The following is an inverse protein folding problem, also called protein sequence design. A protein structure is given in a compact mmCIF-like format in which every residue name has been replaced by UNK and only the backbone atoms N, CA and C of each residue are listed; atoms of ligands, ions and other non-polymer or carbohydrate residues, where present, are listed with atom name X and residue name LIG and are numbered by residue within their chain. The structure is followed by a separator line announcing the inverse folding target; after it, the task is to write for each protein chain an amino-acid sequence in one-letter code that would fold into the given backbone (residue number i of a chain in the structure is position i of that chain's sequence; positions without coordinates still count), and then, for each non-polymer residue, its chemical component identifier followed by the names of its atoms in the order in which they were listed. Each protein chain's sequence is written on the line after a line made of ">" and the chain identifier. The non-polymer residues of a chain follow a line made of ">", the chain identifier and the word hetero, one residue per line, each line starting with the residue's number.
data_IF_697640634268
#
_entry.id   IF_697640634268
#
_cell.length_a   1.000
_cell.length_b   1.000
_cell.length_c   1.000
_cell.angle_alpha   90.00
_cell.angle_beta   90.00
_cell.angle_gamma   90.00
#
_symmetry.space_group_name_H-M   'P 1'
#
loop_
_entity.id
_entity.type
_entity.pdbx_description
1 polymer ?
#
# COMPACT_ATOMS: atom_id res chain seq x y z
N UNK A 1 5.00 -0.67 7.68
CA UNK A 1 3.52 -1.83 7.84
C UNK A 1 2.37 -1.38 8.68
N UNK A 2 2.41 -0.58 9.75
CA UNK A 2 1.18 -0.83 10.79
C UNK A 2 -0.36 -0.06 9.63
N UNK A 3 0.56 1.55 9.04
CA UNK A 3 -0.81 1.69 8.38
C UNK A 3 -1.32 1.12 6.93
N UNK A 4 -0.63 0.26 7.13
CA UNK A 4 -0.44 -0.69 5.70
C UNK A 4 -1.79 -2.05 6.20
N UNK A 5 -1.13 -2.35 7.06
CA UNK A 5 -2.04 -3.57 7.56
C UNK A 5 -3.28 -3.28 8.48
N UNK A 6 -3.71 -1.81 8.92
CA UNK A 6 -5.25 -1.55 9.29
C UNK A 6 -5.69 -1.19 8.37
N UNK A 7 -5.16 -0.44 6.90
CA UNK A 7 -6.07 -0.39 5.73
C UNK A 7 -6.36 -1.34 5.28
N UNK A 8 -5.87 -2.67 4.92
CA UNK A 8 -6.14 -3.95 4.92
C UNK A 8 -7.33 -4.76 5.80
N UNK A 9 -7.28 -4.58 6.63
CA UNK A 9 -7.99 -4.39 7.70
C UNK A 9 -9.80 -3.74 7.51
N UNK A 10 -9.38 -2.74 7.14
CA UNK A 10 -10.29 -1.88 6.78
C UNK A 10 -11.33 -1.92 5.32
N UNK A 11 -10.46 -2.40 4.71
CA UNK A 11 -10.68 -3.06 3.19
C UNK A 11 -11.89 -4.12 3.26
N UNK A 12 -11.34 -4.89 4.17
CA UNK A 12 -12.08 -6.07 4.42
C UNK A 12 -13.57 -5.95 5.08
N UNK A 13 -13.51 -4.72 5.75
CA UNK A 13 -15.02 -4.35 6.77
C UNK A 13 -15.94 -3.42 5.58
N UNK A 14 -15.58 -3.18 4.50
CA UNK A 14 -16.27 -2.75 3.62
C UNK A 14 -17.09 -3.41 2.58
N UNK A 15 -17.86 -3.16 2.00
CA UNK A 15 -18.93 -3.70 0.90
C UNK A 15 -17.81 -3.80 0.14
N UNK A 16 -18.13 -5.45 -0.87
CA UNK A 16 -16.92 -5.55 -2.32
C UNK A 16 -17.27 -4.02 -2.83
N UNK A 17 -18.42 -3.93 -3.50
CA UNK A 17 -18.44 -3.21 -4.52
C UNK A 17 -17.87 -1.51 -4.08
N UNK A 18 -17.74 -1.46 -3.23
CA UNK A 18 -16.88 0.20 -2.31
C UNK A 18 -15.68 -0.24 -2.08
N UNK A 19 -14.82 -1.44 -2.43
CA UNK A 19 -13.64 -1.66 -2.01
C UNK A 19 -12.86 -0.75 -3.07
N UNK A 20 -11.71 -0.13 -2.17
CA UNK A 20 -10.37 0.71 -2.58
C UNK A 20 -9.32 -0.48 -2.47
N UNK A 21 -8.49 -0.68 -3.30
CA UNK A 21 -7.36 -0.90 -3.37
C UNK A 21 -6.45 -0.05 -2.57
N UNK A 22 -5.24 -0.46 -2.18
CA UNK A 22 -4.14 0.67 -1.62
C UNK A 22 -3.98 1.60 -2.53
N UNK A 23 -3.65 1.16 -3.71
CA UNK A 23 -3.15 1.98 -4.34
C UNK A 23 -4.00 3.02 -5.39
N UNK A 24 -5.46 2.67 -5.06
CA UNK A 24 -6.68 3.64 -5.36
C UNK A 24 -6.82 4.80 -4.15
N UNK A 25 -7.01 3.98 -2.81
CA UNK A 25 -6.56 5.24 -1.62
C UNK A 25 -5.43 5.97 -1.87
N UNK A 26 -4.14 5.61 -2.42
CA UNK A 26 -3.12 6.33 -2.25
C UNK A 26 -3.23 7.28 -3.32
N UNK A 27 -4.08 6.91 -4.69
CA UNK A 27 -4.32 7.91 -5.82
C UNK A 27 -5.21 9.22 -5.26
N UNK A 28 -6.17 8.84 -4.33
CA UNK A 28 -6.79 10.00 -3.56
C UNK A 28 -6.12 10.70 -2.67
N UNK A 29 -5.14 9.94 -2.31
CA UNK A 29 -4.33 11.12 -1.18
C UNK A 29 -3.51 11.89 -2.11
N UNK A 30 -2.94 11.04 -3.00
CA UNK A 30 -1.80 11.84 -3.98
C UNK A 30 -2.73 12.99 -4.98
N UNK A 31 -4.08 12.95 -5.11
CA UNK A 31 -4.40 13.96 -5.71
C UNK A 31 -5.20 15.19 -4.77
N UNK A 32 -5.76 15.08 -3.57
CA UNK A 32 -5.67 15.86 -2.76
C UNK A 32 -4.46 16.55 -2.60
N UNK A 33 -3.54 16.41 -2.24
CA UNK A 33 -1.96 16.24 -1.73
C UNK A 33 -1.58 17.58 -2.85
N UNK A 34 -2.18 17.24 -4.81
CA UNK A 34 -1.73 18.53 -5.56
C UNK A 34 -3.03 19.48 -5.57
N UNK A 35 -2.07 20.15 -6.06
CA UNK A 35 -2.94 22.05 -5.69
C UNK A 35 -3.76 22.05 -6.93
N UNK A 36 -2.90 20.93 -7.76
CA UNK A 36 -3.72 20.82 -9.44
C UNK A 36 -4.39 19.44 -9.97
N UNK A 37 -4.95 19.54 -10.74
CA UNK A 37 -5.20 18.27 -11.54
C UNK A 37 -4.31 17.40 -12.04
N UNK A 38 -3.74 16.40 -12.22
CA UNK A 38 -2.98 15.41 -12.71
C UNK A 38 -2.75 14.84 -13.98
N UNK A 39 -2.09 14.69 -14.80
CA UNK A 39 -2.10 13.62 -16.01
C UNK A 39 -2.30 11.99 -15.81
N UNK A 40 -2.85 11.16 -16.35
CA UNK A 40 -2.99 9.89 -15.78
C UNK A 40 -1.42 9.58 -16.08
N UNK A 41 -0.58 9.96 -16.74
CA UNK A 41 0.34 9.58 -17.00
C UNK A 41 1.72 9.73 -15.79
N UNK A 42 1.65 11.18 -15.32
CA UNK A 42 1.83 11.87 -13.71
C UNK A 42 1.38 10.25 -12.90
N UNK A 43 0.75 10.18 -12.50
CA UNK A 43 0.09 9.45 -11.58
C UNK A 43 0.28 8.25 -11.17
N UNK A 44 0.54 7.72 -12.87
CA UNK A 44 1.32 6.00 -13.03
C UNK A 44 2.84 6.40 -12.82
N UNK A 45 3.62 7.51 -13.47
CA UNK A 45 4.96 7.60 -12.53
C UNK A 45 5.00 7.54 -11.15
N UNK A 46 4.00 8.45 -10.34
CA UNK A 46 4.19 8.23 -9.31
C UNK A 46 4.17 6.91 -8.13
N UNK A 47 3.11 5.93 -8.91
CA UNK A 47 2.68 4.65 -8.40
C UNK A 47 3.95 3.88 -9.54
N UNK A 48 4.71 3.75 -10.29
CA UNK A 48 5.63 3.31 -10.97
C UNK A 48 4.99 2.08 -11.48
N UNK A 49 3.17 2.41 -11.91
CA UNK A 49 2.91 1.47 -12.43
C UNK A 49 2.71 1.63 -14.36
N UNK A 50 2.40 0.83 -14.70
CA UNK A 50 2.19 0.47 -16.42
C UNK A 50 1.06 1.43 -16.56
N UNK A 51 0.57 2.27 -17.82
CA UNK A 51 -0.32 2.98 -18.04
C UNK A 51 -1.39 2.37 -18.39
N UNK A 52 -1.98 1.38 -18.59
CA UNK A 52 -2.83 0.21 -18.53
C UNK A 52 -3.46 -0.15 -17.34
N UNK A 53 -2.52 -0.41 -16.67
CA UNK A 53 -2.97 -0.70 -14.83
C UNK A 53 -3.67 0.94 -14.20
N UNK A 54 -3.18 1.69 -14.44
CA UNK A 54 -3.46 3.33 -13.99
C UNK A 54 -4.79 4.04 -14.71
N UNK A 55 -4.82 3.58 -16.15
CA UNK A 55 -6.29 3.54 -16.70
C UNK A 55 -7.60 3.01 -16.16
N UNK A 56 -7.10 1.60 -15.89
CA UNK A 56 -8.10 0.89 -15.14
C UNK A 56 -8.29 1.34 -13.45
N UNK A 57 -7.32 1.77 -12.99
CA UNK A 57 -7.48 2.19 -11.89
C UNK A 57 -8.52 3.57 -11.10
N UNK A 58 -8.06 4.47 -12.28
CA UNK A 58 -8.56 5.93 -12.35
C UNK A 58 -9.75 5.79 -12.85
N UNK A 59 -9.85 4.90 -14.31
CA UNK A 59 -11.47 4.83 -14.33
C UNK A 59 -12.52 3.95 -13.16
N UNK A 60 -12.08 2.97 -12.59
CA UNK A 60 -12.49 2.62 -11.39
C UNK A 60 -13.31 3.77 -10.31
N UNK A 61 -11.79 4.76 -10.01
CA UNK A 61 -12.42 5.61 -8.66
C UNK A 61 -13.35 6.68 -9.66
N UNK A 62 -13.44 6.79 -10.92
CA UNK A 62 -14.26 7.87 -11.56
C UNK A 62 -15.66 7.28 -11.90
N UNK A 63 -15.73 6.16 -11.98
CA UNK A 63 -16.97 5.56 -12.05
C UNK A 63 -18.07 5.26 -10.43
N UNK A 64 -16.87 5.06 -9.55
CA UNK A 64 -17.18 5.79 -7.95
C UNK A 64 -17.49 6.77 -7.71
N UNK A 65 -17.36 7.86 -8.56
CA UNK A 65 -17.43 9.41 -7.98
C UNK A 65 -16.37 10.08 -7.42
N UNK A 66 -15.59 9.16 -7.26
CA UNK A 66 -14.35 9.70 -6.01
C UNK A 66 -13.05 10.74 -6.77
N UNK A 67 -13.62 11.04 -7.97
CA UNK A 67 -12.64 11.63 -9.16
C UNK A 67 -13.14 12.41 -10.00
N UNK A 68 -12.87 13.43 -10.84
CA UNK A 68 -13.04 13.76 -12.58
C UNK A 68 -12.15 13.28 -13.08
N UNK A 69 -12.37 12.76 -14.20
CA UNK A 69 -11.25 12.27 -14.87
C UNK A 69 -11.88 12.90 -16.42
N UNK A 70 -11.36 14.03 -17.31
CA UNK A 70 -11.50 15.03 -17.98
C UNK A 70 -10.46 14.77 -19.05
N UNK A 71 -11.00 15.11 -20.52
CA UNK A 71 -9.94 15.45 -21.35
C UNK A 71 -8.59 16.26 -21.18
N UNK A 72 -7.40 16.46 -21.82
CA UNK A 72 -6.48 17.50 -21.70
C UNK A 72 -6.76 18.69 -22.06
N UNK A 73 -6.64 20.14 -21.66
CA UNK A 73 -7.20 21.04 -22.94
C UNK A 73 -6.21 21.21 -23.88
N UNK A 74 -5.05 20.91 -24.11
CA UNK A 74 -4.21 20.95 -25.27
C UNK A 74 -4.18 19.91 -26.19
N UNK A 75 -4.60 18.41 -25.78
CA UNK A 75 -4.46 16.87 -26.26
C UNK A 75 -5.30 16.47 -25.57
N UNK A 76 -6.20 15.84 -26.51
CA UNK A 76 -7.11 14.92 -25.96
C UNK A 76 -6.81 13.81 -25.43
N UNK A 77 -5.85 13.31 -25.68
CA UNK A 77 -5.49 11.92 -25.47
C UNK A 77 -4.85 12.26 -24.04
N UNK A 78 -4.09 12.76 -23.85
CA UNK A 78 -4.06 13.20 -22.22
C UNK A 78 -5.02 13.58 -21.28
N UNK A 79 -5.85 12.46 -20.41
CA UNK A 79 -6.50 12.38 -19.19
C UNK A 79 -5.96 12.98 -17.85
N UNK A 80 -6.53 14.18 -17.45
CA UNK A 80 -6.14 14.77 -16.56
C UNK A 80 -7.38 14.46 -15.53
N UNK A 81 -7.10 13.98 -14.35
CA UNK A 81 -7.74 13.53 -12.66
C UNK A 81 -7.63 14.73 -11.72
N UNK A 82 -8.56 15.17 -11.36
CA UNK A 82 -8.60 16.18 -10.14
C UNK A 82 -9.60 14.95 -9.04
N UNK A 83 -9.15 15.22 -7.56
CA UNK A 83 -10.56 14.90 -6.58
C UNK A 83 -11.96 15.45 -6.09
N UNK A 84 -12.36 14.45 -6.26
CA UNK A 84 -14.04 15.05 -6.02
C UNK A 84 -14.07 15.68 -5.01
N UNK A 85 -15.61 16.36 -4.34
CA UNK A 85 -15.94 16.08 -3.22
C UNK A 85 -15.98 14.83 -2.37
N UNK A 86 -16.66 14.38 -2.95
CA UNK A 86 -17.10 12.93 -2.63
C UNK A 86 -15.78 12.04 -2.15
N UNK A 87 -14.50 12.16 -3.13
CA UNK A 87 -13.13 11.78 -3.27
C UNK A 87 -12.59 11.99 -1.85
N UNK A 88 -12.71 13.08 -1.33
CA UNK A 88 -12.20 13.76 -0.31
C UNK A 88 -12.97 13.16 0.92
N UNK A 89 -14.01 13.54 0.96
CA UNK A 89 -15.03 12.47 2.14
C UNK A 89 -14.72 11.17 2.33
N UNK A 90 -14.36 10.58 1.34
CA UNK A 90 -14.34 8.80 1.18
C UNK A 90 -12.43 8.93 1.76
N UNK A 91 -11.39 9.33 1.26
CA UNK A 91 -10.11 9.38 1.39
C UNK A 91 -10.29 9.81 2.94
N UNK A 92 -10.60 10.63 3.69
CA UNK A 92 -10.74 11.33 5.05
C UNK A 92 -11.59 9.77 6.12
N UNK A 93 -12.46 9.27 5.40
CA UNK A 93 -13.35 8.18 5.81
C UNK A 93 -12.47 7.21 6.16
N UNK A 94 -12.02 6.65 4.98
CA UNK A 94 -11.27 5.51 5.10
C UNK A 94 -9.56 5.75 6.02
N UNK A 95 -9.24 7.11 6.29
CA UNK A 95 -8.05 7.16 6.82
C UNK A 95 -8.06 7.29 8.10
N UNK A 96 -9.64 7.74 8.75
CA UNK A 96 -10.43 7.10 10.12
C UNK A 96 -10.39 5.98 10.79
N UNK A 97 -10.92 4.98 9.42
CA UNK A 97 -11.08 3.85 10.17
C UNK A 97 -10.09 3.40 9.99
N UNK A 98 -8.85 3.76 9.17
CA UNK A 98 -7.57 3.26 9.32
C UNK A 98 -6.53 3.56 10.71
N UNK A 99 -6.98 4.79 11.18
CA UNK A 99 -6.72 5.34 12.29
C UNK A 99 -6.98 4.53 13.56
N UNK A 100 -8.31 4.14 13.24
CA UNK A 100 -9.03 2.97 14.71
C UNK A 100 -8.24 1.37 14.59
N UNK A 101 -8.02 1.28 13.38
CA UNK A 101 -7.34 0.04 13.16
C UNK A 101 -5.96 0.22 13.80
N UNK A 102 -5.30 0.97 13.38
CA UNK A 102 -3.79 0.39 14.60
C UNK A 102 -3.48 0.52 16.09
N UNK A 103 -3.11 -0.62 16.20
CA UNK A 103 -3.44 -1.11 18.12
C UNK A 103 -2.44 0.34 18.76
N UNK A 104 -2.94 0.41 19.86
CA UNK A 104 -2.45 0.95 20.99
C UNK A 104 -1.01 0.61 21.41
N UNK A 105 0.06 1.65 21.43
CA UNK A 105 1.16 1.38 21.53
C UNK A 105 2.20 0.86 20.22
N UNK A 106 1.56 1.24 19.25
CA UNK A 106 2.29 0.90 17.49
C UNK A 106 2.42 2.57 17.28
N UNK A 107 3.56 2.26 16.71
CA UNK A 107 3.92 3.52 15.51
C UNK A 107 3.08 4.27 15.16
N UNK A 108 2.17 5.40 14.95
CA UNK A 108 1.10 5.94 14.80
C UNK A 108 -0.05 5.90 15.17
N UNK A 109 -0.30 5.08 16.63
CA UNK A 109 -1.81 4.82 17.13
C UNK A 109 -2.39 5.98 17.61
N UNK A 110 -1.44 6.92 17.64
CA UNK A 110 -2.24 8.21 18.20
C UNK A 110 -1.55 9.39 16.88
N UNK A 111 -2.29 8.83 15.87
CA UNK A 111 -2.64 10.05 14.76
C UNK A 111 -3.78 10.42 14.06
N UNK A 112 -3.86 11.29 13.27
CA UNK A 112 -5.13 11.81 12.69
C UNK A 112 -4.94 11.25 11.04
N UNK A 113 -6.32 11.29 10.75
CA UNK A 113 -6.50 11.09 9.42
C UNK A 113 -5.82 11.60 8.40
N UNK A 114 -6.10 12.65 8.63
CA UNK A 114 -4.89 13.73 7.64
C UNK A 114 -3.54 13.38 7.23
N UNK A 115 -2.67 12.86 8.77
CA UNK A 115 -1.43 12.55 8.42
C UNK A 115 -1.67 11.06 8.31
N UNK A 116 -2.76 10.14 8.34
CA UNK A 116 -2.38 9.05 7.82
C UNK A 116 -2.19 8.95 6.30
N UNK A 117 -3.42 9.84 5.68
CA UNK A 117 -3.20 10.12 4.04
C UNK A 117 -1.91 10.99 3.43
N UNK A 118 -1.50 11.89 3.91
CA UNK A 118 0.13 12.28 3.85
C UNK A 118 1.44 10.84 3.83
N UNK A 119 0.72 9.94 5.15
CA UNK A 119 1.67 8.69 4.64
C UNK A 119 1.07 7.96 3.81
N UNK A 120 0.30 7.46 3.76
CA UNK A 120 -0.18 6.86 2.44
C UNK A 120 0.38 7.72 1.28
N UNK A 121 0.29 8.88 1.01
CA UNK A 121 0.76 9.61 -0.27
C UNK A 121 2.05 9.22 -0.80
N UNK A 122 3.10 9.30 0.61
CA UNK A 122 4.27 9.48 0.81
C UNK A 122 5.24 7.98 0.42
N UNK A 123 4.32 6.79 0.74
CA UNK A 123 4.20 5.60 0.41
C UNK A 123 3.79 5.26 -0.47
N UNK A 124 2.67 5.71 -1.35
CA UNK A 124 1.90 4.79 -2.28
C UNK A 124 2.95 4.07 -3.51
N UNK A 125 3.81 4.50 -3.35
CA UNK A 125 4.70 4.22 -4.63
C UNK A 125 5.77 2.78 -3.87
N UNK A 126 5.76 2.84 -2.59
CA UNK A 126 6.76 1.91 -2.23
C UNK A 126 5.70 0.22 -1.43
N UNK A 127 4.24 0.67 -1.01
CA UNK A 127 3.79 -0.47 -0.87
C UNK A 127 2.17 -0.75 -1.65
N UNK A 128 2.59 -0.72 -2.75
CA UNK A 128 1.63 -1.01 -3.60
C UNK A 128 1.86 -2.70 -4.29
N UNK A 129 3.08 -3.50 -4.21
CA UNK A 129 3.45 -4.78 -4.21
C UNK A 129 3.53 -5.97 -3.36
N UNK A 130 2.17 -6.36 -3.33
CA UNK A 130 2.02 -7.80 -1.93
C UNK A 130 3.12 -8.72 -1.38
N UNK A 131 3.95 -8.72 -2.87
CA UNK A 131 5.52 -9.48 -2.34
C UNK A 131 6.16 -8.58 -1.65
N UNK A 132 6.39 -7.52 -2.00
CA UNK A 132 7.24 -6.29 -1.29
C UNK A 132 7.07 -6.23 0.31
N UNK A 133 5.98 -6.19 0.27
CA UNK A 133 4.73 -6.32 2.02
C UNK A 133 5.09 -7.84 2.46
N UNK A 134 5.23 -8.45 2.34
CA UNK A 134 5.86 -10.33 2.54
C UNK A 134 7.50 -10.22 2.86
N UNK A 135 8.22 -9.91 1.95
CA UNK A 135 9.32 -9.96 2.67
C UNK A 135 9.75 -8.86 3.55
N UNK A 136 9.26 -7.94 3.50
CA UNK A 136 9.25 -6.62 4.84
C UNK A 136 8.59 -7.07 5.88
N UNK A 137 7.45 -8.03 5.94
CA UNK A 137 6.83 -8.75 7.00
C UNK A 137 7.31 -9.83 7.95
N UNK A 138 8.62 -10.91 6.60
CA UNK A 138 9.49 -11.64 7.70
C UNK A 138 9.97 -10.61 8.06
N UNK A 139 11.01 -10.10 7.36
CA UNK A 139 12.21 -9.31 7.71
C UNK A 139 12.00 -8.30 8.98
N UNK A 140 10.93 -7.98 9.12
CA UNK A 140 10.54 -7.36 10.66
C UNK A 140 10.13 -8.02 11.64
N UNK A 141 10.00 -9.17 11.69
CA UNK A 141 9.83 -10.13 12.71
C UNK A 141 10.63 -10.59 13.49
N UNK A 142 10.63 -10.85 14.49
CA UNK A 142 11.74 -11.65 15.64
C UNK A 142 11.86 -12.69 15.28
N UNK A 143 10.91 -13.81 14.18
CA UNK A 143 11.29 -15.07 13.87
C UNK A 143 11.80 -14.88 12.55
N UNK A 144 12.82 -15.96 12.91
CA UNK A 144 14.03 -15.97 10.99
C UNK A 144 12.56 -16.15 9.71
N UNK A 145 11.72 -17.34 10.00
CA UNK A 145 10.50 -17.55 9.30
C UNK A 145 9.49 -17.73 10.40
N UNK A 146 8.17 -17.25 9.42
CA UNK A 146 6.93 -17.45 9.60
C UNK A 146 6.32 -18.48 8.56
N UNK A 147 4.95 -18.78 9.18
CA UNK A 147 4.07 -19.40 8.58
C UNK A 147 3.26 -18.43 7.64
N UNK A 148 2.47 -19.17 6.78
CA UNK A 148 1.76 -17.93 5.86
C UNK A 148 0.44 -17.58 6.79
N UNK A 149 0.08 -18.32 7.58
CA UNK A 149 -1.29 -17.57 8.63
C UNK A 149 -0.66 -16.53 9.65
N UNK A 150 0.84 -16.21 9.90
CA UNK A 150 1.64 -15.19 10.64
C UNK A 150 1.34 -14.32 9.45
N UNK A 151 1.88 -14.67 7.99
CA UNK A 151 2.13 -13.48 7.14
C UNK A 151 1.01 -12.80 7.07
N UNK A 152 -0.11 -13.75 7.05
CA UNK A 152 -1.65 -12.98 7.03
C UNK A 152 -1.96 -12.34 8.08
N UNK A 153 -1.39 -12.53 9.32
CA UNK A 153 -1.71 -11.49 10.67
C UNK A 153 -0.53 -10.25 10.51
N UNK A 154 0.03 -10.68 10.29
CA UNK A 154 1.57 -9.36 10.36
C UNK A 154 0.80 -8.68 9.28
N UNK A 155 0.23 -8.80 7.90
CA UNK A 155 0.01 -7.75 7.02
C UNK A 155 -1.25 -7.68 6.87
N UNK A 156 -2.31 -8.56 7.73
CA UNK A 156 -3.89 -8.12 7.52
C UNK A 156 -3.81 -8.49 5.81
N UNK A 157 -3.75 -9.52 5.16
CA UNK A 157 -3.85 -9.84 3.93
C UNK A 157 -4.41 -10.35 3.71
N UNK A 158 -5.22 -11.15 2.65
CA UNK A 158 -6.18 -12.30 2.61
C UNK A 158 -4.96 -13.46 2.36
N UNK A 159 -5.38 -14.98 2.98
CA UNK A 159 -4.12 -16.05 2.47
C UNK A 159 -3.92 -16.28 1.44
N UNK A 160 -5.00 -16.45 0.72
CA UNK A 160 -4.68 -16.88 -0.83
C UNK A 160 -3.77 -15.59 -1.78
N UNK A 161 -4.01 -14.36 -1.14
CA UNK A 161 -2.84 -12.91 -1.32
C UNK A 161 -1.66 -13.46 -0.99
N UNK A 162 -1.52 -13.86 0.29
CA UNK A 162 -0.15 -14.40 0.68
C UNK A 162 -0.08 -15.51 -0.21
N UNK A 163 -0.42 -16.41 -0.04
CA UNK A 163 0.08 -17.69 -0.77
C UNK A 163 0.61 -17.72 -2.18
N UNK A 164 -0.20 -16.66 -3.34
CA UNK A 164 0.30 -16.38 -4.31
C UNK A 164 1.55 -15.78 -4.33
N UNK A 165 1.85 -14.79 -3.77
CA UNK A 165 2.87 -13.65 -3.30
C UNK A 165 4.02 -14.09 -2.94
N UNK A 166 4.01 -15.12 -1.91
CA UNK A 166 5.31 -16.58 -1.58
C UNK A 166 5.63 -17.19 -2.66
N UNK A 167 4.17 -18.52 -3.35
CA UNK A 167 4.79 -18.64 -4.13
C UNK A 167 5.80 -17.78 -5.34
N UNK A 168 5.09 -16.65 -6.04
CA UNK A 168 5.86 -15.99 -6.92
C UNK A 168 7.35 -15.60 -5.86
N UNK A 169 7.78 -15.10 -5.17
CA UNK A 169 8.79 -14.91 -4.66
C UNK A 169 9.95 -15.59 -4.13
N UNK A 170 9.36 -17.36 -4.19
CA UNK A 170 10.22 -18.29 -4.35
C UNK A 170 10.69 -18.86 -5.83
N UNK A 171 9.77 -19.02 -6.67
CA UNK A 171 9.99 -18.97 -8.11
C UNK A 171 11.23 -17.52 -8.27
N UNK A 172 11.26 -16.57 -7.44
CA UNK A 172 12.22 -15.76 -8.16
C UNK A 172 13.39 -16.22 -6.88
N UNK A 173 13.41 -16.78 -6.14
CA UNK A 173 14.43 -16.71 -4.86
C UNK A 173 14.46 -15.86 -3.67
N UNK A 174 13.56 -14.97 -4.09
CA UNK A 174 13.30 -14.05 -2.63
C UNK A 174 13.37 -14.89 -1.22
N UNK A 175 12.79 -16.03 -1.34
CA UNK A 175 12.18 -16.45 -0.34
C UNK A 175 12.36 -17.81 -0.38
N UNK A 176 12.03 -18.64 0.77
CA UNK A 176 12.12 -20.30 0.73
C UNK A 176 11.00 -21.13 1.57
N UNK A 177 10.84 -22.11 1.27
CA UNK A 177 9.60 -22.94 2.12
C UNK A 177 10.73 -24.00 3.17
N UNK A 178 10.30 -23.92 4.01
CA UNK A 178 10.81 -25.61 4.64
C UNK A 178 9.45 -26.04 5.14
N UNK A 179 9.79 -27.42 5.64
CA UNK A 179 8.60 -28.05 5.82
C UNK A 179 8.87 -28.95 7.61
N UNK A 180 8.83 -28.33 8.66
CA UNK A 180 9.10 -28.76 9.93
C UNK A 180 8.60 -30.36 9.34
N UNK A 181 9.10 -31.23 9.93
CA UNK A 181 8.67 -32.98 9.79
C UNK A 181 8.31 -33.94 11.06
N UNK A 182 8.35 -32.26 12.14
CA UNK A 182 7.94 -32.95 13.53
C UNK A 182 6.47 -32.42 13.96
N UNK A 183 5.72 -31.25 13.12
CA UNK A 183 4.53 -30.99 13.25
C UNK A 183 4.04 -30.05 12.12
N UNK A 184 2.83 -31.34 12.48
CA UNK A 184 1.49 -31.46 11.23
C UNK A 184 1.75 -30.31 10.09
N UNK A 185 2.64 -30.22 9.25
CA UNK A 185 2.40 -30.02 7.55
C UNK A 185 2.35 -28.49 7.34
N UNK A 186 2.86 -27.96 8.81
CA UNK A 186 3.07 -26.24 8.53
C UNK A 186 4.03 -25.90 7.86
N UNK A 187 4.18 -25.31 6.72
CA UNK A 187 5.60 -25.08 6.04
C UNK A 187 5.94 -23.56 6.71
N UNK A 188 7.05 -23.29 6.71
CA UNK A 188 7.68 -21.81 7.31
C UNK A 188 7.60 -20.93 6.33
N UNK A 189 8.27 -19.88 5.96
CA UNK A 189 8.91 -19.19 4.88
C UNK A 189 9.82 -18.02 5.63
N UNK A 190 11.15 -18.45 4.98
CA UNK A 190 11.85 -17.90 5.39
C UNK A 190 12.35 -16.67 3.98
N UNK A 191 13.45 -15.96 4.60
CA UNK A 191 14.20 -15.18 3.47
C UNK A 191 15.11 -15.55 3.01
N UNK A 192 16.01 -15.84 1.40
CA UNK A 192 16.81 -16.20 1.33
C UNK A 192 18.07 -14.92 1.46
N UNK A 193 19.38 -15.18 1.13
CA UNK A 193 20.10 -14.16 0.99
C UNK A 193 19.98 -12.85 0.28
N UNK A 194 19.13 -13.54 -1.48
CA UNK A 194 18.90 -12.58 -1.73
C UNK A 194 17.75 -11.62 -1.68
N UNK A 195 17.03 -12.23 -0.68
CA UNK A 195 15.67 -11.73 -0.30
C UNK A 195 16.09 -10.81 0.96
N UNK A 196 16.47 -11.44 1.44
CA UNK A 196 17.21 -10.15 2.57
C UNK A 196 17.67 -8.44 2.39
N UNK A 197 18.84 -8.87 0.70
CA UNK A 197 19.78 -8.20 0.97
C UNK A 197 18.54 -7.13 -0.34
N UNK A 198 17.29 -7.58 -0.67
CA UNK A 198 16.63 -6.62 -1.55
C UNK A 198 15.34 -6.07 -0.46
N UNK A 199 15.12 -7.12 0.84
CA UNK A 199 14.09 -6.54 1.68
C UNK A 199 14.87 -5.25 2.49
N UNK A 200 16.27 -5.14 2.64
CA UNK A 200 17.26 -3.64 3.27
C UNK A 200 17.18 -2.92 1.96
N UNK A 201 17.43 -3.00 1.23
CA UNK A 201 17.58 -2.06 0.39
C UNK A 201 15.63 -1.41 0.14
N UNK A 202 14.53 -2.13 0.55
CA UNK A 202 13.60 -1.65 0.15
C UNK A 202 13.46 -0.43 1.53
N UNK A 203 13.70 -1.42 2.96
CA UNK A 203 13.41 -0.44 3.79
C UNK A 203 14.65 1.08 4.43
N UNK A 204 15.69 1.28 3.46
CA UNK A 204 16.50 2.42 3.30
C UNK A 204 15.65 3.43 2.23
N UNK A 205 14.93 2.64 1.28
CA UNK A 205 14.13 4.19 0.62
C UNK A 205 12.85 3.99 1.43
N UNK A 206 12.79 3.78 2.38
CA UNK A 206 11.33 3.95 3.19
C UNK A 206 11.85 4.81 3.70
N UNK A 207 12.94 4.60 4.65
CA UNK A 207 13.64 5.74 5.94
C UNK A 207 14.44 6.99 5.25
N UNK A 208 14.55 7.19 3.41
CA UNK A 208 14.74 7.86 3.09
C UNK A 208 13.75 9.11 2.78
N UNK A 209 12.60 8.47 3.18
CA UNK A 209 11.03 9.36 2.25
C UNK A 209 10.59 9.72 3.92
N UNK A 210 10.67 8.73 5.28
CA UNK A 210 10.57 9.33 6.47
C UNK A 210 11.27 10.43 6.86
N UNK A 211 12.77 10.16 6.16
CA UNK A 211 13.28 11.44 7.03
C UNK A 211 13.21 12.85 6.35
N UNK A 212 12.48 12.97 5.01
CA UNK A 212 12.62 14.14 4.34
C UNK A 212 11.47 14.84 4.82
N UNK A 213 10.96 14.96 6.20
CA UNK A 213 10.34 15.51 6.61
C UNK A 213 10.59 17.34 6.76
N UNK A 214 9.74 18.14 6.23
CA UNK A 214 10.09 19.58 6.21
C UNK A 214 10.45 20.00 7.61
N UNK A 215 11.59 20.76 7.98
CA UNK A 215 11.78 21.04 9.53
C UNK A 215 10.54 22.53 9.25
N UNK A 216 9.87 22.12 11.03
CA UNK A 216 8.93 23.17 11.23
C UNK A 216 9.77 24.62 11.06
N UNK A 217 8.77 25.46 9.89
CA UNK A 217 9.32 26.74 9.85
C UNK A 217 9.27 27.41 11.23
N UNK A 218 9.86 27.45 12.05
CA UNK A 218 9.94 28.55 13.73
C UNK A 218 9.05 29.51 13.41
N UNK A 219 8.31 30.01 13.73
CA UNK A 219 6.92 31.13 14.01
C UNK A 219 7.87 32.15 14.76
#
# INVERSE_FOLDING_TARGET
>A
MSVRRAYNLVRQMVPSEERLTFEEFAILCHLDASDTALKTSAIAEYQGALRPTMTHRTNHLAELGLINRNEGPVDRRNVICSISDEGRARELELASLTCEQIPAGKALSRTSPERICRYVDAMGSLFCKAGDLVILGIYSSEEDALTIMQIVDVLGLLQPTVSMSVSSLEERGLVERSHESSKRHTTSVSLTDEGYERTKNLESKIEEIVVKRKPRSAS
#
